data_IF_042194669954
#
_entry.id   IF_042194669954
#
_cell.length_a   1.000
_cell.length_b   1.000
_cell.length_c   1.000
_cell.angle_alpha   90.00
_cell.angle_beta   90.00
_cell.angle_gamma   90.00
#
_symmetry.space_group_name_H-M   'P 1'
#
loop_
_entity.id
_entity.type
_entity.pdbx_description
1 polymer ?
#
# COMPACT_ATOMS: atom_id res chain seq x y z
N UNK A 1 -27.47 -18.87 -2.59
CA UNK A 1 -26.58 -18.25 -2.96
C UNK A 1 -25.75 -18.90 -4.60
N UNK A 2 -25.64 -18.64 -5.90
CA UNK A 2 -25.65 -18.68 -6.80
C UNK A 2 -23.92 -18.88 -7.12
N UNK A 3 -23.18 -20.06 -7.73
CA UNK A 3 -21.81 -20.41 -7.74
C UNK A 3 -21.18 -19.24 -8.44
N UNK A 4 -22.05 -18.34 -9.61
CA UNK A 4 -22.12 -16.75 -9.89
C UNK A 4 -21.64 -15.91 -9.04
N UNK A 5 -22.64 -15.81 -7.74
CA UNK A 5 -22.03 -14.85 -6.47
C UNK A 5 -21.37 -15.34 -6.02
N UNK A 6 -20.81 -16.57 -5.78
CA UNK A 6 -19.75 -16.97 -4.50
C UNK A 6 -17.83 -16.63 -5.75
N UNK A 7 -18.61 -16.95 -7.11
CA UNK A 7 -17.06 -16.65 -7.49
C UNK A 7 -17.03 -15.02 -7.94
N UNK A 8 -17.90 -14.47 -7.94
CA UNK A 8 -17.88 -12.50 -7.64
C UNK A 8 -17.25 -11.83 -6.15
N UNK A 9 -17.46 -12.93 -5.44
CA UNK A 9 -16.97 -12.39 -4.23
C UNK A 9 -15.43 -12.45 -3.94
N UNK A 10 -15.12 -13.91 -4.02
CA UNK A 10 -13.66 -14.52 -4.63
C UNK A 10 -12.71 -13.35 -5.13
N UNK A 11 -13.45 -12.98 -6.44
CA UNK A 11 -12.38 -12.21 -7.07
C UNK A 11 -12.68 -10.82 -6.18
N UNK A 12 -13.78 -10.20 -6.19
CA UNK A 12 -13.69 -9.05 -4.81
C UNK A 12 -12.48 -9.27 -3.82
N UNK A 13 -12.31 -10.20 -2.96
CA UNK A 13 -11.49 -10.52 -1.89
C UNK A 13 -10.11 -10.85 -2.73
N UNK A 14 -9.79 -11.15 -3.57
CA UNK A 14 -8.42 -11.18 -4.38
C UNK A 14 -8.15 -9.83 -4.44
N UNK A 15 -8.77 -9.54 -4.85
CA UNK A 15 -8.54 -7.80 -5.73
C UNK A 15 -8.19 -7.00 -4.57
N UNK A 16 -9.26 -6.92 -3.62
CA UNK A 16 -8.43 -6.29 -2.18
C UNK A 16 -7.50 -6.52 -1.82
N UNK A 17 -6.95 -8.40 -1.12
CA UNK A 17 -5.74 -8.58 -0.92
C UNK A 17 -4.64 -8.20 -1.73
N UNK A 18 -4.84 -8.20 -2.88
CA UNK A 18 -3.98 -7.72 -3.99
C UNK A 18 -3.11 -5.68 -3.37
N UNK A 19 -4.41 -5.13 -3.48
CA UNK A 19 -4.03 -3.97 -3.07
C UNK A 19 -3.54 -3.20 -1.70
N UNK A 20 -3.82 -3.99 -0.60
CA UNK A 20 -3.54 -4.29 0.53
C UNK A 20 -1.92 -4.37 0.35
N UNK A 21 -1.65 -5.71 -0.17
CA UNK A 21 -0.17 -5.90 -0.48
C UNK A 21 0.76 -5.09 -1.34
N UNK A 22 -0.09 -5.02 -2.29
CA UNK A 22 0.80 -3.61 -2.43
C UNK A 22 1.10 -2.21 -1.64
N UNK A 23 0.15 -1.62 -1.10
CA UNK A 23 0.19 -0.67 -0.07
C UNK A 23 0.99 -1.16 0.97
N UNK A 24 1.48 -2.07 1.37
CA UNK A 24 2.09 -2.40 2.66
C UNK A 24 3.61 -2.36 2.09
N UNK A 25 3.71 -2.83 0.70
CA UNK A 25 5.16 -2.97 -0.23
C UNK A 25 5.31 -1.40 0.12
N UNK A 26 4.50 -0.45 -0.56
CA UNK A 26 5.11 1.33 -0.56
C UNK A 26 5.34 1.56 0.24
N UNK A 27 4.76 0.95 1.30
CA UNK A 27 5.32 1.59 2.69
C UNK A 27 6.67 1.67 3.19
N UNK A 28 6.59 -0.31 2.81
CA UNK A 28 8.01 -0.88 3.38
C UNK A 28 9.13 -0.07 2.51
N UNK A 29 9.23 0.00 1.07
CA UNK A 29 10.26 0.90 0.05
C UNK A 29 9.95 2.40 0.37
N UNK A 30 9.05 2.78 0.57
CA UNK A 30 8.77 4.39 0.72
C UNK A 30 9.17 5.30 1.95
N UNK A 31 8.82 4.32 2.70
CA UNK A 31 9.04 4.70 4.22
C UNK A 31 9.85 3.94 5.16
N UNK A 32 10.07 2.73 5.11
CA UNK A 32 10.67 2.35 6.28
C UNK A 32 12.11 1.77 5.49
N UNK A 33 12.51 1.60 4.50
CA UNK A 33 14.12 1.63 4.04
C UNK A 33 14.48 2.68 4.23
N UNK A 34 14.19 4.17 3.38
CA UNK A 34 14.97 5.34 3.73
C UNK A 34 15.29 5.59 5.40
N UNK A 35 13.73 5.62 5.87
CA UNK A 35 13.96 5.27 7.93
C UNK A 35 15.14 4.58 8.50
N UNK A 36 15.21 3.84 7.82
CA UNK A 36 16.16 2.63 8.47
C UNK A 36 17.19 2.80 7.96
N UNK A 37 17.51 3.33 6.92
CA UNK A 37 18.92 3.72 6.19
C UNK A 37 19.29 5.20 6.84
N UNK A 38 18.77 6.06 7.18
CA UNK A 38 18.62 6.80 8.22
C UNK A 38 19.21 6.59 9.16
N UNK A 39 18.63 6.10 9.92
CA UNK A 39 18.99 5.46 11.35
C UNK A 39 20.57 4.94 11.72
N UNK A 40 20.51 3.92 10.63
CA UNK A 40 21.48 3.25 10.57
C UNK A 40 23.34 3.76 10.34
N UNK A 41 22.87 5.14 9.48
CA UNK A 41 23.84 6.16 8.75
C UNK A 41 24.62 5.72 7.91
N UNK A 42 23.87 5.12 7.19
CA UNK A 42 24.28 3.62 6.30
C UNK A 42 23.91 4.96 4.73
N UNK A 43 23.81 5.95 4.80
CA UNK A 43 23.80 7.07 3.96
C UNK A 43 24.33 8.37 4.30
N UNK A 44 25.43 8.76 3.84
CA UNK A 44 25.64 10.15 4.09
C UNK A 44 24.35 10.91 3.13
N UNK A 45 23.80 11.60 4.60
CA UNK A 45 22.59 12.40 3.83
C UNK A 45 23.03 13.22 2.99
N UNK A 46 24.06 13.28 2.51
CA UNK A 46 24.12 14.08 1.35
C UNK A 46 22.78 14.57 0.39
N UNK A 47 22.05 14.06 0.30
CA UNK A 47 20.81 13.74 -0.34
C UNK A 47 19.58 14.72 0.33
N UNK A 48 19.33 15.70 -0.42
CA UNK A 48 18.38 16.42 -0.10
C UNK A 48 17.04 16.29 0.79
N UNK A 49 16.90 16.52 1.74
CA UNK A 49 16.09 16.14 2.98
C UNK A 49 14.08 16.08 2.09
N UNK A 50 14.32 17.69 1.23
CA UNK A 50 13.09 17.64 0.80
C UNK A 50 12.65 16.29 -0.61
N UNK A 51 13.67 16.03 -0.27
CA UNK A 51 13.25 14.58 -1.62
C UNK A 51 12.46 13.66 -1.02
N UNK A 52 13.51 13.28 0.60
CA UNK A 52 13.14 12.42 0.87
C UNK A 52 11.50 12.87 1.68
N UNK A 53 11.67 13.47 2.12
CA UNK A 53 10.30 14.04 2.78
C UNK A 53 9.25 13.80 1.80
N UNK A 54 9.28 14.21 0.20
CA UNK A 54 8.40 13.83 -0.33
C UNK A 54 7.95 12.43 -0.95
N UNK A 55 9.30 11.53 -0.69
CA UNK A 55 9.21 10.23 -1.18
C UNK A 55 8.18 9.52 0.15
N UNK A 56 8.13 9.95 0.84
CA UNK A 56 7.88 9.56 2.36
C UNK A 56 6.26 9.80 2.03
N UNK A 57 6.17 11.13 2.07
CA UNK A 57 4.30 11.72 1.65
C UNK A 57 4.00 11.06 0.09
N UNK A 58 4.82 11.15 -0.36
CA UNK A 58 3.82 10.14 -2.29
C UNK A 58 3.80 8.81 -1.42
N UNK A 59 4.79 8.06 -0.74
CA UNK A 59 4.47 6.64 -0.94
C UNK A 59 3.41 6.68 0.40
N UNK A 60 3.36 7.12 1.35
CA UNK A 60 1.96 7.45 2.17
C UNK A 60 0.99 7.27 2.09
N UNK A 61 0.94 8.33 0.70
CA UNK A 61 -0.73 8.65 0.03
C UNK A 61 -1.11 7.85 -0.72
N UNK A 62 -0.12 7.52 -1.97
CA UNK A 62 -0.27 5.99 -2.23
C UNK A 62 -0.74 4.84 -1.81
N UNK A 63 -0.48 4.18 -0.81
CA UNK A 63 -0.60 3.29 0.17
C UNK A 63 -1.93 3.13 1.10
N UNK A 64 -2.33 5.04 1.14
CA UNK A 64 -3.72 4.81 1.89
C UNK A 64 -4.87 4.52 0.31
N UNK A 65 -4.24 4.98 -0.76
CA UNK A 65 -5.55 5.02 -1.28
C UNK A 65 -5.45 3.28 -2.13
N UNK A 66 -4.29 3.00 -2.19
CA UNK A 66 -4.73 1.73 -2.25
C UNK A 66 -5.65 0.61 -1.45
N UNK A 67 -5.40 1.03 -0.41
CA UNK A 67 -5.74 0.66 1.10
C UNK A 67 -7.23 1.34 1.27
N UNK A 68 -7.58 1.98 1.09
CA UNK A 68 -8.71 2.48 0.83
C UNK A 68 -9.78 1.88 -0.49
N UNK A 69 -8.98 1.93 -1.35
CA UNK A 69 -9.70 1.23 -3.20
C UNK A 69 -9.60 -0.47 -2.61
N UNK A 70 -9.12 -1.11 -1.89
CA UNK A 70 -8.91 -2.75 -1.48
C UNK A 70 -10.51 -2.75 -0.90
N UNK A 71 -10.70 -1.99 0.31
CA UNK A 71 -11.63 -1.93 1.53
C UNK A 71 -12.66 -1.33 0.49
N UNK A 72 -13.16 -0.96 -0.36
CA UNK A 72 -14.45 -0.07 -0.41
C UNK A 72 -14.91 -1.57 -2.07
N UNK A 73 -13.91 -2.24 -2.40
CA UNK A 73 -14.01 -3.72 -3.18
C UNK A 73 -14.70 -4.73 -2.38
N UNK A 74 -14.16 -4.78 -0.77
CA UNK A 74 -14.38 -5.31 -0.13
C UNK A 74 -15.79 -5.07 0.64
N UNK A 75 -16.28 -3.53 0.47
CA UNK A 75 -17.51 -3.56 0.99
C UNK A 75 -18.69 -3.82 -0.34
N UNK A 76 -18.23 -4.00 -0.78
CA UNK A 76 -19.37 -4.80 -2.19
C UNK A 76 -20.10 -6.22 -2.16
N UNK A 77 -19.27 -6.95 -1.35
CA UNK A 77 -19.63 -8.03 -1.20
C UNK A 77 -21.04 -8.18 -1.21
N UNK A 78 -21.66 -9.29 -2.21
CA UNK A 78 -22.99 -9.75 -2.26
C UNK A 78 -23.38 -10.86 -0.94
N UNK A 79 -24.42 -10.61 -0.33
CA UNK A 79 -24.74 -11.74 0.78
C UNK A 79 -26.21 -12.66 -0.47
#
# INVERSE_FOLDING_TARGET
>A
MSITAIRRNEQRKLSATWCNTVATGLLTIGVFAPSVAIILGVEETQGNINALGWTIIGASAAAVFLHLGGRRILGRLEE
#
